data_IF_242752212598
#
_entry.id   IF_242752212598
#
_cell.length_a   1.000
_cell.length_b   1.000
_cell.length_c   1.000
_cell.angle_alpha   90.00
_cell.angle_beta   90.00
_cell.angle_gamma   90.00
#
_symmetry.space_group_name_H-M   'P 1'
#
loop_
_entity.id
_entity.type
_entity.pdbx_description
1 polymer ?
#
# COMPACT_ATOMS: atom_id res chain seq x y z
N UNK A 1 -4.74 5.03 13.74
CA UNK A 1 -6.24 4.84 13.31
C UNK A 1 -6.99 5.15 12.45
N UNK A 2 -7.25 6.78 12.73
CA UNK A 2 -8.31 7.70 12.38
C UNK A 2 -8.30 8.35 11.02
N UNK A 3 -7.45 7.95 10.12
CA UNK A 3 -7.19 8.21 8.66
C UNK A 3 -8.00 7.79 7.86
N UNK A 4 -7.97 6.41 8.30
CA UNK A 4 -8.68 5.77 7.22
C UNK A 4 -10.78 5.98 6.71
N UNK A 5 -11.01 6.87 8.23
CA UNK A 5 -12.46 7.06 8.32
C UNK A 5 -12.40 8.72 7.37
N UNK A 6 -13.18 8.63 6.64
CA UNK A 6 -13.69 10.22 6.08
C UNK A 6 -14.04 10.68 7.40
N UNK A 7 -14.58 10.66 8.41
CA UNK A 7 -15.02 11.49 9.12
C UNK A 7 -15.33 10.79 10.85
N UNK A 8 -15.85 11.48 11.80
CA UNK A 8 -16.01 10.87 12.98
C UNK A 8 -17.09 9.94 12.88
N UNK A 9 -18.17 10.33 12.41
CA UNK A 9 -19.66 9.64 12.47
C UNK A 9 -19.09 7.99 11.65
N UNK A 10 -18.10 7.90 10.49
CA UNK A 10 -17.87 6.40 10.77
C UNK A 10 -17.11 5.79 11.23
N UNK A 11 -15.89 6.37 11.88
CA UNK A 11 -15.47 6.16 13.36
C UNK A 11 -15.99 5.67 14.31
N UNK A 12 -17.07 5.71 14.59
CA UNK A 12 -17.54 5.69 15.60
C UNK A 12 -18.58 4.81 15.27
N UNK A 13 -19.25 4.55 14.07
CA UNK A 13 -20.37 3.58 13.86
C UNK A 13 -19.22 2.26 13.46
N UNK A 14 -18.19 2.20 12.78
CA UNK A 14 -17.56 1.01 12.94
C UNK A 14 -17.17 0.56 14.10
N UNK A 15 -16.39 1.51 15.38
CA UNK A 15 -15.66 0.59 16.54
C UNK A 15 -17.28 0.43 17.37
N UNK A 16 -18.48 1.23 17.29
CA UNK A 16 -19.73 0.58 18.00
C UNK A 16 -20.46 -0.54 17.82
N UNK A 17 -20.36 -0.68 16.16
CA UNK A 17 -20.37 -1.90 15.45
C UNK A 17 -19.36 -3.18 16.02
N UNK A 18 -17.95 -3.41 15.95
CA UNK A 18 -17.00 -3.67 16.17
C UNK A 18 -17.12 -4.61 17.40
N UNK A 19 -17.18 -3.80 18.57
CA UNK A 19 -17.23 -3.94 20.07
C UNK A 19 -18.57 -3.33 21.00
N UNK A 20 -19.66 -3.74 19.93
CA UNK A 20 -20.94 -3.57 20.46
C UNK A 20 -20.99 -2.66 21.85
N UNK A 21 -20.26 -1.51 21.79
CA UNK A 21 -20.52 -0.38 22.47
C UNK A 21 -21.86 0.16 22.35
N UNK A 22 -22.12 1.06 23.48
CA UNK A 22 -23.16 1.88 24.02
C UNK A 22 -22.69 3.42 23.03
N UNK A 23 -23.78 4.57 23.50
CA UNK A 23 -23.28 5.77 23.16
C UNK A 23 -22.25 6.27 24.08
N UNK A 24 -22.53 5.89 25.37
CA UNK A 24 -21.73 6.50 26.55
C UNK A 24 -20.27 5.81 26.53
N UNK A 25 -20.07 4.53 26.35
CA UNK A 25 -19.10 3.80 26.29
C UNK A 25 -18.33 3.97 25.04
N UNK A 26 -18.96 4.37 23.99
CA UNK A 26 -17.89 4.81 23.06
C UNK A 26 -17.77 6.60 22.95
N UNK A 27 -18.17 7.31 23.57
CA UNK A 27 -17.80 8.33 24.10
C UNK A 27 -16.25 8.65 24.85
N UNK A 28 -16.38 7.72 26.27
CA UNK A 28 -15.70 7.04 27.25
C UNK A 28 -14.13 6.49 26.47
N UNK A 29 -14.40 5.54 25.52
CA UNK A 29 -13.07 5.05 24.62
C UNK A 29 -13.07 6.07 23.29
N UNK A 30 -13.60 6.88 22.89
CA UNK A 30 -12.89 7.93 22.10
C UNK A 30 -11.72 9.19 22.78
N UNK A 31 -12.84 9.23 24.62
CA UNK A 31 -11.52 10.17 24.97
C UNK A 31 -10.41 9.75 25.66
N UNK A 32 -9.65 8.30 26.24
CA UNK A 32 -9.52 7.36 26.05
C UNK A 32 -8.10 7.20 24.92
N UNK A 33 -8.68 7.10 23.75
CA UNK A 33 -7.71 6.87 22.10
C UNK A 33 -7.14 8.20 22.18
N UNK A 34 -7.75 9.18 22.25
CA UNK A 34 -7.59 10.56 21.96
C UNK A 34 -5.94 10.97 23.45
N UNK A 35 -6.63 10.68 24.31
CA UNK A 35 -5.47 10.80 25.43
C UNK A 35 -4.16 9.92 25.34
N UNK A 36 -4.03 8.61 24.64
CA UNK A 36 -3.32 8.11 24.62
C UNK A 36 -2.20 8.63 23.12
N UNK A 37 -3.18 8.51 22.22
CA UNK A 37 -2.47 9.53 20.84
C UNK A 37 -1.84 11.29 21.44
N UNK A 38 -2.36 11.79 22.07
CA UNK A 38 -1.72 12.49 22.88
C UNK A 38 -0.48 12.23 23.25
N UNK A 39 -0.43 11.58 24.08
CA UNK A 39 0.55 11.51 25.18
C UNK A 39 1.73 10.28 23.87
N UNK A 40 1.57 9.45 23.23
CA UNK A 40 2.28 8.25 22.50
C UNK A 40 2.76 8.67 21.50
N UNK A 41 1.50 8.84 20.53
CA UNK A 41 1.66 9.01 19.12
C UNK A 41 2.99 9.85 18.14
N UNK A 42 3.07 11.21 18.61
CA UNK A 42 4.56 12.17 18.28
C UNK A 42 5.99 11.49 18.52
N UNK A 43 6.35 11.55 20.40
CA UNK A 43 7.16 10.26 20.34
C UNK A 43 7.58 8.84 20.02
N UNK A 44 6.19 8.08 20.13
CA UNK A 44 6.81 6.71 19.20
C UNK A 44 7.26 7.13 17.91
N UNK A 45 6.71 7.62 16.77
CA UNK A 45 6.79 8.01 15.53
C UNK A 45 7.95 8.57 14.93
N UNK A 46 8.87 9.49 16.16
CA UNK A 46 10.16 9.80 16.13
C UNK A 46 10.82 8.94 16.50
N UNK A 47 10.90 8.54 17.58
CA UNK A 47 11.88 7.08 17.83
C UNK A 47 11.77 5.78 16.91
N UNK A 48 10.45 5.22 16.39
CA UNK A 48 10.59 4.41 14.86
C UNK A 48 11.23 4.78 13.79
N UNK A 49 11.17 6.15 13.72
CA UNK A 49 11.52 6.86 12.19
C UNK A 49 13.37 6.75 12.43
N UNK A 50 13.79 7.12 13.87
CA UNK A 50 14.82 7.45 14.54
C UNK A 50 15.75 5.69 14.14
N UNK A 51 14.80 5.08 14.70
CA UNK A 51 15.40 3.37 14.39
C UNK A 51 15.42 3.08 13.09
N UNK A 52 14.86 3.21 12.57
CA UNK A 52 14.54 2.87 10.78
C UNK A 52 15.49 3.68 9.68
N UNK A 53 16.25 4.87 10.46
CA UNK A 53 17.09 5.37 9.67
C UNK A 53 18.74 4.64 10.29
N UNK A 54 18.71 4.63 11.38
CA UNK A 54 19.76 4.40 12.18
C UNK A 54 20.19 2.74 11.42
N UNK A 55 19.01 2.02 11.02
CA UNK A 55 19.04 0.29 10.71
C UNK A 55 18.72 0.34 9.32
N UNK A 56 18.85 1.53 8.64
CA UNK A 56 18.49 1.49 7.09
C UNK A 56 17.81 0.84 6.51
N UNK A 57 16.27 0.90 7.07
CA UNK A 57 14.99 0.17 7.02
C UNK A 57 14.10 1.68 6.50
N UNK A 58 13.64 0.86 4.84
CA UNK A 58 12.39 1.64 4.41
C UNK A 58 11.42 1.73 5.59
N UNK A 59 10.57 3.13 5.52
CA UNK A 59 9.58 3.29 6.47
C UNK A 59 8.59 3.94 5.36
N UNK A 60 7.24 2.94 5.59
CA UNK A 60 5.90 3.52 5.02
C UNK A 60 5.01 4.10 6.37
N UNK A 61 4.18 5.38 5.27
CA UNK A 61 2.83 5.70 5.88
C UNK A 61 1.71 5.03 5.93
N UNK A 62 0.76 5.05 6.50
CA UNK A 62 -0.12 4.83 5.97
C UNK A 62 -1.83 5.21 6.53
N UNK A 63 -2.55 5.76 5.42
CA UNK A 63 -3.99 6.24 5.21
C UNK A 63 -3.47 7.59 5.75
N UNK A 64 -2.71 8.03 4.55
CA UNK A 64 -2.62 9.48 4.70
C UNK A 64 -3.55 9.79 4.17
N UNK A 65 -4.47 10.94 4.15
CA UNK A 65 -5.60 12.03 3.92
C UNK A 65 -5.23 13.59 3.08
N UNK A 66 -4.39 13.97 4.06
CA UNK A 66 -4.40 15.66 2.88
C UNK A 66 -2.70 15.31 2.83
N UNK A 67 -2.46 16.67 2.55
CA UNK A 67 -0.96 17.72 1.77
C UNK A 67 -0.41 17.40 3.46
N UNK A 68 -0.52 17.84 4.40
CA UNK A 68 -0.07 17.64 5.59
C UNK A 68 0.44 16.63 6.13
N UNK A 69 -0.45 15.38 6.38
CA UNK A 69 -0.58 14.10 6.65
C UNK A 69 1.43 13.54 5.84
N UNK A 70 0.83 13.71 4.44
CA UNK A 70 1.85 13.20 3.75
C UNK A 70 3.63 14.51 4.30
N UNK A 71 3.38 15.26 4.15
CA UNK A 71 4.74 16.15 4.14
C UNK A 71 5.04 15.33 5.82
N UNK A 72 4.61 15.49 7.21
CA UNK A 72 4.82 14.67 8.28
C UNK A 72 5.33 13.58 8.12
N UNK A 73 4.68 12.59 7.02
CA UNK A 73 5.30 11.45 6.73
C UNK A 73 6.78 11.11 6.14
N UNK A 74 6.58 12.03 5.28
CA UNK A 74 8.16 12.68 4.38
C UNK A 74 8.99 13.05 5.51
N UNK A 75 9.12 14.16 6.15
CA UNK A 75 9.21 14.84 6.97
C UNK A 75 9.84 13.46 8.26
N UNK A 76 9.44 12.57 8.13
CA UNK A 76 9.58 11.19 9.20
C UNK A 76 11.00 10.47 8.55
N UNK A 77 10.88 10.37 7.16
CA UNK A 77 11.83 9.63 5.90
C UNK A 77 11.33 8.65 5.84
N UNK A 78 9.59 8.55 5.51
CA UNK A 78 8.65 7.68 4.87
C UNK A 78 9.11 7.63 3.59
N UNK A 79 9.30 6.81 2.45
CA UNK A 79 9.61 6.60 0.87
C UNK A 79 8.76 5.97 0.63
N UNK A 80 7.71 5.55 1.56
CA UNK A 80 6.08 4.88 0.86
C UNK A 80 5.25 5.54 1.66
N UNK A 81 4.21 5.46 0.50
CA UNK A 81 2.55 6.11 0.56
C UNK A 81 1.79 5.17 0.83
N UNK A 82 1.68 4.45 2.17
CA UNK A 82 0.79 3.33 1.70
C UNK A 82 -0.62 3.46 2.28
N UNK A 83 -1.33 3.50 0.98
CA UNK A 83 -2.90 3.54 0.80
C UNK A 83 -3.47 4.87 1.35
N UNK A 84 -2.87 5.65 0.63
CA UNK A 84 -3.45 7.23 0.50
C UNK A 84 -4.74 7.33 0.36
N UNK A 85 -5.46 7.94 1.11
CA UNK A 85 -6.98 7.99 0.72
C UNK A 85 -7.67 8.77 0.08
N UNK A 86 -6.69 9.77 -0.60
CA UNK A 86 -7.58 10.28 -1.35
C UNK A 86 -6.31 11.06 -2.63
N UNK A 87 -7.36 11.42 -3.68
CA UNK A 87 -5.77 11.81 -4.75
C UNK A 87 -5.19 12.79 -4.31
N UNK A 88 -5.76 13.53 -3.27
CA UNK A 88 -5.02 14.87 -2.53
C UNK A 88 -3.54 14.06 -1.67
N UNK A 89 -3.63 12.96 -1.18
CA UNK A 89 -2.01 12.57 -0.65
C UNK A 89 -1.73 11.97 -1.84
N UNK A 90 -2.16 11.08 -2.81
CA UNK A 90 -1.53 10.19 -3.76
C UNK A 90 -0.87 11.46 -4.68
N UNK A 91 -1.27 12.27 -4.81
CA UNK A 91 -0.51 13.31 -5.73
C UNK A 91 0.38 13.90 -4.62
N UNK A 92 0.65 14.25 -4.17
CA UNK A 92 1.55 15.03 -2.90
C UNK A 92 2.78 13.68 -2.22
N UNK A 93 2.36 13.04 -2.10
CA UNK A 93 3.51 11.79 -2.04
C UNK A 93 4.29 11.89 -3.03
N UNK A 94 3.56 11.54 -4.50
CA UNK A 94 4.72 11.44 -5.64
C UNK A 94 5.25 12.62 -5.68
N UNK A 95 4.69 13.95 -5.47
CA UNK A 95 5.70 15.22 -5.30
C UNK A 95 6.69 15.15 -4.76
N UNK A 96 6.55 14.61 -3.36
CA UNK A 96 7.88 14.72 -2.33
C UNK A 96 8.52 12.85 -2.90
N UNK A 97 8.47 12.30 -3.68
CA UNK A 97 9.14 11.33 -4.28
C UNK A 97 8.72 9.62 -3.11
N UNK A 98 7.62 10.09 -2.53
CA UNK A 98 7.52 8.92 -2.07
C UNK A 98 6.59 7.69 -3.37
N UNK A 99 6.87 6.82 -2.93
CA UNK A 99 6.20 5.90 -3.81
C UNK A 99 4.57 5.40 -3.12
N UNK A 100 4.10 5.69 -4.52
CA UNK A 100 2.72 5.28 -3.74
C UNK A 100 1.94 4.04 -3.95
N UNK A 101 1.59 3.17 -2.90
CA UNK A 101 1.48 1.62 -2.68
C UNK A 101 -0.05 1.67 -2.47
N UNK A 102 -1.00 0.87 -3.10
CA UNK A 102 -2.45 0.23 -3.08
C UNK A 102 -2.35 -1.26 -2.90
N UNK A 103 -3.42 -1.69 -2.53
CA UNK A 103 -3.71 -2.88 -2.17
C UNK A 103 -4.08 -3.56 -3.75
N UNK A 104 -4.07 -4.72 -4.10
CA UNK A 104 -4.23 -5.21 -5.12
C UNK A 104 -5.60 -5.54 -5.31
N UNK A 105 -6.28 -6.15 -3.94
CA UNK A 105 -7.45 -6.40 -3.94
C UNK A 105 -8.39 -5.63 -4.40
N UNK A 106 -8.59 -4.06 -4.46
CA UNK A 106 -8.44 -2.99 -4.62
C UNK A 106 -8.77 -2.66 -6.44
N UNK A 107 -7.97 -3.04 -7.15
CA UNK A 107 -7.87 -2.95 -8.45
C UNK A 107 -8.86 -4.25 -8.99
N UNK A 108 -8.48 -5.93 -8.33
CA UNK A 108 -9.34 -6.61 -8.83
C UNK A 108 -10.71 -6.30 -8.35
N UNK A 109 -11.02 -5.82 -7.29
CA UNK A 109 -12.50 -5.87 -7.08
C UNK A 109 -13.37 -4.14 -7.52
N UNK A 110 -12.40 -3.81 -8.05
CA UNK A 110 -12.83 -2.40 -9.28
C UNK A 110 -13.37 -1.09 -8.12
N UNK A 111 -12.84 -1.52 -7.02
CA UNK A 111 -12.47 -0.21 -6.23
C UNK A 111 -12.41 -0.36 -4.49
N UNK A 112 -12.63 0.76 -4.06
CA UNK A 112 -12.23 0.79 -2.62
C UNK A 112 -13.39 0.16 -1.85
N UNK A 113 -13.01 -0.54 -0.65
CA UNK A 113 -14.49 -1.02 0.27
C UNK A 113 -14.89 0.26 1.42
N UNK A 114 -13.96 1.41 1.45
CA UNK A 114 -14.42 2.45 2.33
C UNK A 114 -14.96 3.69 1.85
N UNK A 115 -14.85 3.48 0.32
CA UNK A 115 -14.68 4.53 -0.50
C UNK A 115 -13.47 6.17 -0.73
N UNK A 116 -12.65 5.18 -0.39
CA UNK A 116 -11.51 6.01 -0.46
C UNK A 116 -11.04 5.83 -1.70
N UNK A 117 -10.17 6.85 -2.09
CA UNK A 117 -9.60 6.96 -3.30
C UNK A 117 -9.23 5.48 -4.37
N UNK A 118 -9.63 5.00 -5.19
CA UNK A 118 -9.52 4.11 -6.20
C UNK A 118 -8.14 4.09 -6.93
N UNK A 119 -7.82 2.48 -6.68
CA UNK A 119 -6.36 2.30 -7.13
C UNK A 119 -6.20 1.97 -8.98
N UNK A 120 -7.32 2.01 -9.64
CA UNK A 120 -7.62 2.18 -11.16
C UNK A 120 -7.30 3.42 -11.34
N UNK A 121 -8.09 4.06 -10.48
CA UNK A 121 -8.22 5.75 -10.73
C UNK A 121 -6.57 6.32 -10.79
N UNK A 122 -5.75 5.71 -9.57
CA UNK A 122 -4.32 6.31 -9.35
C UNK A 122 -3.60 6.25 -10.53
N UNK A 123 -4.07 4.50 -11.10
CA UNK A 123 -3.21 4.04 -12.11
C UNK A 123 -3.55 4.92 -13.24
N UNK A 124 -4.53 5.07 -13.85
CA UNK A 124 -5.34 5.98 -15.04
C UNK A 124 -4.11 7.32 -14.64
N UNK A 125 -3.91 7.98 -14.13
CA UNK A 125 -3.41 9.12 -13.64
C UNK A 125 -1.43 9.17 -12.94
N UNK A 126 -1.27 8.44 -13.63
CA UNK A 126 -0.06 7.45 -13.53
C UNK A 126 0.87 7.98 -12.10
N UNK A 127 -0.09 7.97 -10.84
CA UNK A 127 0.01 7.98 -9.56
C UNK A 127 0.51 6.58 -8.61
N UNK A 128 0.55 5.40 -9.45
CA UNK A 128 0.48 4.19 -8.60
C UNK A 128 2.02 3.48 -8.76
N UNK A 129 2.61 3.33 -8.08
CA UNK A 129 3.64 2.97 -8.24
C UNK A 129 3.74 1.11 -7.11
N UNK A 130 3.16 0.86 -6.53
CA UNK A 130 3.45 -0.66 -6.13
C UNK A 130 2.06 -0.79 -5.83
N UNK A 131 1.48 -2.68 -5.68
CA UNK A 131 1.05 -2.91 -5.45
C UNK A 131 0.96 -4.11 -4.16
N UNK A 132 0.21 -4.02 -3.42
CA UNK A 132 1.17 -4.95 -2.24
C UNK A 132 -0.46 -5.86 -2.50
N UNK A 133 -0.32 -7.35 -1.88
CA UNK A 133 -1.57 -8.44 -1.86
C UNK A 133 -2.33 -7.99 -1.05
N UNK A 134 -2.29 -7.09 0.09
CA UNK A 134 -2.96 -6.90 1.50
C UNK A 134 -3.68 -8.50 2.36
N UNK A 135 -4.95 -8.20 2.57
CA UNK A 135 -5.50 -9.45 2.73
C UNK A 135 -5.65 -10.96 1.82
N UNK A 136 -5.74 -10.28 0.73
CA UNK A 136 -5.60 -11.39 -0.35
C UNK A 136 -4.58 -11.76 -1.09
N UNK A 137 -3.40 -12.46 -1.07
CA UNK A 137 -2.20 -12.63 -1.60
C UNK A 137 -2.53 -13.19 -2.80
N UNK A 138 -3.57 -14.13 -3.36
CA UNK A 138 -4.03 -14.42 -4.97
C UNK A 138 -4.70 -13.51 -6.07
N UNK A 139 -4.26 -12.21 -5.09
CA UNK A 139 -4.88 -10.71 -5.85
C UNK A 139 -3.67 -10.63 -6.47
N UNK A 140 -2.10 -9.97 -5.94
CA UNK A 140 -1.18 -9.74 -6.80
C UNK A 140 -0.96 -9.36 -8.20
N UNK A 141 -1.08 -11.18 -8.66
CA UNK A 141 -0.13 -11.32 -9.93
C UNK A 141 -1.70 -10.86 -10.83
N UNK A 142 -2.85 -11.03 -10.47
CA UNK A 142 -4.11 -10.63 -11.09
C UNK A 142 -4.41 -8.86 -11.22
N UNK A 143 -3.92 -8.36 -10.40
CA UNK A 143 -4.23 -7.49 -10.32
C UNK A 143 -3.13 -6.22 -11.41
N UNK A 144 -1.68 -6.88 -11.31
CA UNK A 144 -1.09 -6.39 -12.51
C UNK A 144 -1.36 -6.91 -13.95
N UNK A 145 -2.11 -8.12 -13.77
CA UNK A 145 -2.45 -8.20 -15.71
C UNK A 145 -3.41 -7.12 -16.03
N UNK A 146 -4.17 -7.09 -14.79
CA UNK A 146 -5.88 -6.03 -15.02
C UNK A 146 -5.45 -4.77 -14.98
N UNK A 147 -4.64 -4.05 -14.39
CA UNK A 147 -3.71 -3.12 -14.91
C UNK A 147 -3.23 -2.67 -15.70
N UNK A 148 -2.35 -4.03 -16.91
CA UNK A 148 -2.63 -3.89 -18.13
C UNK A 148 -3.03 -3.84 -19.02
N UNK A 149 -4.50 -4.66 -18.82
CA UNK A 149 -5.43 -4.65 -19.65
C UNK A 149 -6.18 -3.38 -20.06
N UNK A 150 -6.18 -2.41 -18.52
CA UNK A 150 -6.93 -1.40 -19.06
C UNK A 150 -5.97 -0.05 -19.53
N UNK A 151 -7.47 -0.10 -20.76
CA UNK A 151 -6.92 0.57 -21.89
C UNK A 151 -7.10 2.61 -21.42
N UNK A 152 -7.95 2.96 -19.79
CA UNK A 152 -7.69 4.22 -19.68
C UNK A 152 -6.30 4.16 -18.92
N UNK A 153 -5.51 3.41 -18.65
CA UNK A 153 -4.16 3.85 -18.13
C UNK A 153 -3.09 3.58 -19.25
N UNK A 154 -1.54 4.17 -18.77
CA UNK A 154 -0.62 4.00 -19.76
C UNK A 154 0.37 2.73 -19.57
N UNK A 155 -0.36 2.25 -18.38
CA UNK A 155 0.92 0.50 -18.08
C UNK A 155 0.89 -0.41 -19.41
N UNK A 156 2.38 -0.59 -19.83
CA UNK A 156 2.25 -1.89 -20.57
C UNK A 156 2.42 -2.99 -19.48
N UNK A 157 2.55 -4.58 -20.25
CA UNK A 157 2.45 -5.29 -19.31
C UNK A 157 4.12 -5.47 -18.39
N UNK A 158 5.03 -5.38 -19.13
CA UNK A 158 6.31 -4.89 -18.24
C UNK A 158 6.44 -3.90 -16.80
N UNK A 159 5.38 -2.77 -17.21
CA UNK A 159 5.41 -1.89 -16.22
C UNK A 159 4.33 -1.92 -15.05
N UNK A 160 3.45 -2.98 -15.42
CA UNK A 160 2.02 -3.24 -14.71
C UNK A 160 2.69 -4.54 -13.69
N UNK A 161 4.13 -5.58 -14.44
CA UNK A 161 4.60 -6.55 -13.63
C UNK A 161 6.03 -5.32 -12.69
N UNK A 162 6.53 -4.39 -13.26
CA UNK A 162 6.96 -4.14 -12.12
C UNK A 162 6.59 -3.45 -10.74
N UNK A 163 5.29 -3.48 -10.88
CA UNK A 163 4.26 -2.62 -9.38
C UNK A 163 4.12 -3.89 -8.58
N UNK A 164 4.81 -5.17 -8.69
CA UNK A 164 5.08 -6.21 -7.95
C UNK A 164 5.84 -7.05 -7.62
N UNK A 165 7.35 -6.61 -8.48
CA UNK A 165 8.41 -7.07 -8.43
C UNK A 165 9.76 -6.22 -8.78
N UNK A 166 9.82 -5.23 -9.11
CA UNK A 166 11.00 -4.58 -8.95
C UNK A 166 10.63 -3.55 -8.94
N UNK A 167 9.70 -2.37 -8.49
CA UNK A 167 9.50 -0.84 -7.62
C UNK A 167 9.41 -1.65 -6.32
N UNK A 168 8.67 -2.58 -5.67
CA UNK A 168 8.67 -2.40 -3.97
C UNK A 168 9.77 -3.49 -3.79
N UNK A 169 10.65 -4.00 -4.61
CA UNK A 169 12.50 -4.15 -4.16
C UNK A 169 13.27 -3.32 -4.28
N UNK A 170 12.84 -2.18 -4.91
CA UNK A 170 13.71 -1.08 -4.54
C UNK A 170 13.13 -0.14 -3.88
N UNK A 171 12.18 0.23 -3.40
CA UNK A 171 11.44 0.66 -2.41
C UNK A 171 12.15 0.22 -1.06
N UNK A 172 12.52 -1.31 -1.16
CA UNK A 172 12.92 -1.84 0.16
C UNK A 172 13.96 -2.06 0.21
N UNK A 173 15.00 -1.44 -0.76
CA UNK A 173 16.24 -1.41 -0.68
C UNK A 173 17.22 -2.91 -0.99
N UNK A 174 15.76 -3.70 -1.45
CA UNK A 174 16.04 -5.09 -2.14
C UNK A 174 16.60 -5.18 -3.51
N UNK A 175 18.14 -4.76 -3.62
CA UNK A 175 18.69 -4.78 -5.24
C UNK A 175 18.88 -5.40 -5.47
N UNK A 176 19.18 -7.06 -4.63
CA UNK A 176 19.75 -8.67 -5.45
C UNK A 176 18.20 -9.27 -5.99
N UNK A 177 17.03 -8.20 -6.50
CA UNK A 177 15.35 -8.96 -6.71
C UNK A 177 14.91 -7.99 -7.58
N UNK A 178 13.74 -8.48 -7.79
CA UNK A 178 12.84 -7.76 -8.49
C UNK A 178 12.77 -7.84 -10.18
N UNK A 179 14.11 -8.08 -10.63
CA UNK A 179 14.52 -7.36 -12.08
C UNK A 179 14.54 -9.17 -12.30
N UNK A 180 14.71 -9.82 -13.79
CA UNK A 180 15.82 -10.93 -14.29
C UNK A 180 17.43 -10.40 -14.83
N UNK A 181 18.56 -10.30 -13.87
CA UNK A 181 19.24 -10.33 -14.62
C UNK A 181 20.68 -10.64 -14.13
N UNK A 182 21.64 -10.63 -14.61
CA UNK A 182 23.00 -11.55 -14.12
C UNK A 182 23.45 -10.82 -12.84
N UNK A 183 23.59 -11.79 -11.42
CA UNK A 183 24.10 -11.98 -10.78
C UNK A 183 22.67 -11.29 -9.29
N UNK A 184 21.89 -11.30 -10.12
CA UNK A 184 20.24 -11.02 -9.42
C UNK A 184 19.97 -12.64 -8.79
N UNK A 185 19.12 -12.64 -7.65
CA UNK A 185 18.61 -13.72 -7.34
C UNK A 185 17.81 -14.24 -8.02
N UNK A 186 17.73 -15.86 -8.50
CA UNK A 186 16.89 -16.08 -9.24
C UNK A 186 15.32 -16.35 -8.17
N UNK A 187 14.59 -15.73 -7.99
CA UNK A 187 13.23 -15.75 -8.14
C UNK A 187 12.45 -15.31 -9.06
N UNK A 188 12.04 -16.92 -9.16
CA UNK A 188 11.22 -16.35 -10.46
C UNK A 188 9.82 -16.91 -10.54
N UNK A 189 8.89 -16.37 -11.14
CA UNK A 189 7.76 -17.05 -11.83
C UNK A 189 7.60 -17.20 -12.94
N UNK A 190 6.96 -18.77 -13.36
CA UNK A 190 6.30 -18.89 -14.42
C UNK A 190 4.90 -18.77 -14.62
N UNK A 191 4.03 -18.04 -15.29
CA UNK A 191 2.80 -17.81 -15.17
C UNK A 191 2.45 -17.66 -16.94
N UNK A 192 1.14 -18.31 -17.21
CA UNK A 192 0.60 -18.11 -18.27
C UNK A 192 -1.26 -17.51 -17.97
N UNK A 193 -1.51 -16.61 -19.13
CA UNK A 193 -3.03 -16.57 -19.24
C UNK A 193 -4.03 -17.59 -19.72
N UNK A 194 -4.74 -18.02 -19.14
CA UNK A 194 -5.95 -18.24 -19.79
C UNK A 194 -7.62 -17.90 -19.55
N UNK A 195 -7.55 -17.66 -20.71
CA UNK A 195 -8.55 -16.60 -20.71
C UNK A 195 -8.51 -14.99 -19.99
N UNK A 196 -9.39 -14.89 -18.74
CA UNK A 196 -9.36 -13.86 -17.55
C UNK A 196 -8.68 -14.04 -16.62
N UNK A 197 -8.05 -15.76 -16.44
CA UNK A 197 -7.50 -16.24 -15.28
C UNK A 197 -5.83 -16.04 -15.87
N UNK A 198 -4.87 -15.83 -14.53
CA UNK A 198 -3.06 -16.43 -14.65
C UNK A 198 -3.13 -17.14 -13.49
N UNK A 199 -2.53 -18.20 -14.32
CA UNK A 199 -2.15 -19.34 -13.91
C UNK A 199 -0.58 -19.61 -13.85
N UNK A 200 -0.03 -19.85 -12.61
CA UNK A 200 1.23 -19.78 -11.84
C UNK A 200 1.59 -21.48 -12.16
N UNK A 201 2.38 -21.99 -13.14
CA UNK A 201 3.30 -22.81 -13.50
C UNK A 201 4.22 -23.37 -13.04
N UNK A 202 5.14 -22.50 -12.36
CA UNK A 202 6.30 -23.02 -11.65
C UNK A 202 6.65 -21.63 -10.44
N UNK A 203 7.30 -21.95 -9.26
CA UNK A 203 7.78 -20.79 -8.62
C UNK A 203 9.09 -21.44 -8.24
N UNK A 204 10.54 -20.18 -8.08
CA UNK A 204 11.78 -20.94 -8.07
C UNK A 204 11.84 -19.64 -6.92
N UNK A 205 12.51 -20.21 -6.26
CA UNK A 205 13.29 -19.54 -4.88
C UNK A 205 15.12 -19.94 -4.69
N UNK A 206 16.01 -18.93 -4.78
CA UNK A 206 17.11 -19.17 -5.14
C UNK A 206 17.66 -19.58 -6.30
N UNK A 207 17.27 -20.14 -7.45
CA UNK A 207 17.19 -21.15 -8.48
C UNK A 207 15.73 -22.47 -7.78
N UNK A 208 16.19 -22.83 -6.84
CA UNK A 208 15.37 -23.88 -6.71
C UNK A 208 14.21 -24.35 -6.77
N UNK A 209 13.37 -24.81 -7.38
CA UNK A 209 11.83 -25.47 -7.92
C UNK A 209 11.38 -25.25 -6.56
N UNK A 210 10.19 -24.51 -5.67
CA UNK A 210 9.50 -24.52 -4.71
C UNK A 210 7.56 -24.84 -5.16
N UNK A 211 7.59 -24.62 -6.60
CA UNK A 211 6.24 -24.99 -6.86
C UNK A 211 6.22 -25.35 -7.89
#
# INVERSE_FOLDING_TARGET
GQRQFANREKYREYYQGKYSLTNEQMRQYEEEQLALAARWSQPNRSAIAGLCRERRIALASHDDATHAHVVESHQLGSVIAEFPTTFEAAEASRRHGMNVLMGAPNIVRGGSHSGNVAAHELAQLGLLDILSSDYYPASLLDAAFRVADDEQNRFTLPQAIALVSQNPARALNLHDRGIIGEGKRADLVLAHRKGEHIHIDHVWRQGKRVF
#
